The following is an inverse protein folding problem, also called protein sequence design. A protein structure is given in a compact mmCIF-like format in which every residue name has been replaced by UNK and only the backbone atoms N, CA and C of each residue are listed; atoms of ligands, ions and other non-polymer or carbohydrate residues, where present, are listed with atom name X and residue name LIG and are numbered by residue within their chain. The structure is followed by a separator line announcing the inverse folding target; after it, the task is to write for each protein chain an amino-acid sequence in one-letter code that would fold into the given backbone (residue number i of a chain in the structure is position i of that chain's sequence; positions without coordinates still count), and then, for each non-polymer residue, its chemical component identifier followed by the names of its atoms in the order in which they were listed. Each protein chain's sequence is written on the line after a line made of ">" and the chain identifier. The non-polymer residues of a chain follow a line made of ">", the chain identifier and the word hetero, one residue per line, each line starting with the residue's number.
data_IF_746348370003
#
_entry.id   IF_746348370003
#
_cell.length_a   1.000
_cell.length_b   1.000
_cell.length_c   1.000
_cell.angle_alpha   90.00
_cell.angle_beta   90.00
_cell.angle_gamma   90.00
#
_symmetry.space_group_name_H-M   'P 1'
#
loop_
_entity.id
_entity.type
_entity.pdbx_description
1 polymer ?
#
# COMPACT_ATOMS: atom_id res chain seq x y z
N UNK A 1 -0.58 5.01 25.33
CA UNK A 1 -1.15 4.52 23.89
C UNK A 1 -1.06 5.40 23.18
N UNK A 2 -0.95 6.79 23.46
CA UNK A 2 -1.26 8.02 22.68
C UNK A 2 0.04 8.50 21.96
N UNK A 3 1.32 8.40 22.92
CA UNK A 3 2.25 8.61 22.24
C UNK A 3 3.25 7.86 20.83
N UNK A 4 2.36 6.62 20.93
CA UNK A 4 3.58 5.21 20.78
C UNK A 4 2.49 6.04 18.63
N UNK A 5 1.35 5.95 18.73
CA UNK A 5 0.57 6.38 17.74
C UNK A 5 1.05 7.71 17.33
N UNK A 6 1.11 8.80 17.88
CA UNK A 6 1.62 9.99 17.45
C UNK A 6 3.00 9.85 16.59
N UNK A 7 3.88 9.10 17.73
CA UNK A 7 5.11 9.16 16.48
C UNK A 7 5.27 8.15 15.22
N UNK A 8 4.25 7.30 15.07
CA UNK A 8 4.35 6.29 13.67
C UNK A 8 3.60 7.57 13.05
N UNK A 9 2.54 8.41 13.67
CA UNK A 9 2.05 9.06 12.19
C UNK A 9 2.89 10.84 12.23
N UNK A 10 3.82 11.33 13.14
CA UNK A 10 5.15 11.93 12.64
C UNK A 10 5.51 11.65 11.93
N UNK A 11 6.23 10.09 11.67
CA UNK A 11 7.12 9.24 11.07
C UNK A 11 7.01 9.43 9.48
N UNK A 12 5.37 9.03 9.81
CA UNK A 12 4.38 8.74 8.15
C UNK A 12 4.73 10.65 7.81
N UNK A 13 4.34 11.50 8.51
CA UNK A 13 4.18 12.53 7.93
C UNK A 13 5.22 13.27 7.43
N UNK A 14 6.18 13.07 8.21
CA UNK A 14 8.15 13.52 7.68
C UNK A 14 8.01 12.61 6.31
N UNK A 15 7.69 11.10 5.92
CA UNK A 15 8.22 10.27 5.14
C UNK A 15 7.42 10.81 3.92
N UNK A 16 6.26 11.29 3.86
CA UNK A 16 5.15 11.74 3.33
C UNK A 16 5.70 12.60 2.04
N UNK A 17 6.89 14.12 2.52
CA UNK A 17 7.16 14.79 1.84
C UNK A 17 8.10 14.66 1.14
N UNK A 18 9.35 13.15 1.25
CA UNK A 18 9.96 12.85 0.33
C UNK A 18 9.58 11.84 -0.46
N UNK A 19 8.34 10.70 -0.19
CA UNK A 19 7.74 9.81 -1.26
C UNK A 19 7.18 10.78 -2.66
N UNK A 20 6.29 12.12 -1.56
CA UNK A 20 5.58 12.91 -2.77
C UNK A 20 6.59 13.27 -3.93
N UNK A 21 7.74 13.17 -4.27
CA UNK A 21 8.71 13.81 -5.37
C UNK A 21 9.08 12.22 -6.07
N UNK A 22 9.12 11.58 -5.69
CA UNK A 22 9.46 10.64 -6.35
C UNK A 22 8.64 10.00 -7.53
N UNK A 23 10.13 10.44 -8.94
CA UNK A 23 9.54 10.17 -9.77
C UNK A 23 8.88 8.44 -10.02
N UNK A 24 8.35 7.98 -11.34
CA UNK A 24 7.24 7.01 -11.72
C UNK A 24 8.00 5.64 -11.71
N UNK A 25 9.83 5.84 -12.11
CA UNK A 25 10.97 4.67 -11.88
C UNK A 25 11.43 4.26 -10.56
N UNK A 26 11.32 5.51 -9.32
CA UNK A 26 11.53 4.97 -8.47
C UNK A 26 10.40 4.57 -7.62
N UNK A 27 9.32 5.25 -7.80
CA UNK A 27 8.04 3.87 -7.60
C UNK A 27 8.24 3.01 -7.76
N UNK A 28 8.08 2.52 -9.16
CA UNK A 28 7.99 1.66 -9.71
C UNK A 28 9.06 0.31 -9.45
N UNK A 29 10.36 0.97 -8.90
CA UNK A 29 11.59 0.07 -8.80
C UNK A 29 11.05 -0.27 -7.10
N UNK A 30 10.45 0.53 -6.15
CA UNK A 30 9.92 -0.11 -5.12
C UNK A 30 9.35 -1.01 -5.30
N UNK A 31 8.02 -0.70 -5.78
CA UNK A 31 7.24 -2.19 -5.86
C UNK A 31 7.96 -3.21 -6.17
N UNK A 32 8.78 -3.43 -7.51
CA UNK A 32 9.37 -4.48 -7.75
C UNK A 32 10.60 -4.87 -7.08
N UNK A 33 10.91 -4.47 -6.05
CA UNK A 33 11.87 -4.74 -5.37
C UNK A 33 10.86 -5.57 -3.95
N UNK A 34 9.75 -4.91 -3.12
CA UNK A 34 8.50 -5.61 -2.57
C UNK A 34 8.25 -6.94 -3.51
N UNK A 35 7.84 -6.98 -4.70
CA UNK A 35 7.80 -8.10 -5.39
C UNK A 35 8.48 -9.40 -4.89
N UNK A 36 10.08 -8.85 -5.10
CA UNK A 36 11.44 -9.47 -5.40
C UNK A 36 11.38 -10.40 -3.78
N UNK A 37 11.24 -9.53 -2.75
CA UNK A 37 10.66 -10.05 -1.20
C UNK A 37 9.88 -10.56 -0.79
N UNK A 38 8.53 -10.32 -1.21
CA UNK A 38 7.56 -11.40 -1.13
C UNK A 38 7.68 -12.88 -1.92
N UNK A 39 8.03 -12.63 -3.21
CA UNK A 39 8.50 -14.17 -3.80
C UNK A 39 9.70 -14.63 -3.07
N UNK A 40 10.57 -14.34 -2.39
CA UNK A 40 12.59 -14.82 -2.05
C UNK A 40 11.54 -15.83 -0.67
N UNK A 41 10.59 -14.68 0.19
CA UNK A 41 10.03 -14.91 1.07
C UNK A 41 8.72 -15.62 1.79
N UNK A 42 8.18 -16.12 0.48
CA UNK A 42 6.90 -16.64 0.18
C UNK A 42 6.29 -18.23 1.37
N UNK A 43 7.65 -18.38 1.44
CA UNK A 43 7.81 -20.27 2.25
C UNK A 43 7.81 -19.69 3.79
N UNK A 44 8.40 -18.55 4.27
CA UNK A 44 8.53 -17.61 5.55
C UNK A 44 7.29 -17.35 5.67
N UNK A 45 6.84 -16.60 4.82
CA UNK A 45 5.31 -15.87 4.75
C UNK A 45 4.25 -17.31 5.50
N UNK A 46 4.27 -18.07 4.60
CA UNK A 46 3.01 -18.77 5.15
C UNK A 46 3.75 -19.52 6.52
N UNK A 47 4.37 -20.03 6.61
CA UNK A 47 4.93 -20.73 8.14
C UNK A 47 4.82 -19.82 9.22
N UNK A 48 5.04 -18.62 9.15
CA UNK A 48 4.05 -17.63 10.20
C UNK A 48 2.68 -16.96 10.27
N UNK A 49 1.99 -17.12 9.30
CA UNK A 49 0.46 -17.32 8.72
C UNK A 49 0.14 -18.87 9.43
N UNK A 50 0.68 -19.91 9.13
CA UNK A 50 0.44 -20.99 10.21
C UNK A 50 0.09 -20.73 11.72
N UNK A 51 0.94 -19.88 12.28
CA UNK A 51 0.99 -20.05 13.45
C UNK A 51 0.38 -19.26 13.93
N UNK A 52 -0.36 -17.65 12.87
CA UNK A 52 -1.31 -17.08 13.68
C UNK A 52 -2.87 -17.92 13.62
N UNK A 53 -2.98 -18.66 12.74
CA UNK A 53 -4.04 -19.46 12.30
C UNK A 53 -4.36 -20.29 13.30
N UNK A 54 -3.28 -21.05 13.63
CA UNK A 54 -3.12 -22.44 14.71
C UNK A 54 -3.96 -21.19 15.81
N UNK A 55 -3.24 -20.03 16.62
CA UNK A 55 -3.62 -19.49 17.98
C UNK A 55 -5.03 -19.29 17.88
N UNK A 56 -5.46 -18.59 16.18
CA UNK A 56 -6.70 -18.25 16.33
C UNK A 56 -7.77 -19.50 16.14
N UNK A 57 -7.59 -19.96 15.88
CA UNK A 57 -7.95 -21.10 16.11
C UNK A 57 -8.40 -21.59 17.82
N UNK A 58 -7.21 -21.91 18.04
CA UNK A 58 -7.48 -22.49 19.66
C UNK A 58 -7.82 -21.04 20.16
N UNK A 59 -8.18 -20.33 20.38
CA UNK A 59 -8.73 -19.20 21.12
C UNK A 59 -10.73 -19.18 20.13
N UNK A 60 -10.87 -19.80 19.39
CA UNK A 60 -12.23 -20.41 19.29
C UNK A 60 -12.57 -19.04 18.06
N UNK A 61 -11.56 -18.66 17.04
CA UNK A 61 -12.56 -17.71 15.93
C UNK A 61 -13.03 -18.91 14.97
N UNK A 62 -14.19 -17.86 14.81
CA UNK A 62 -15.18 -18.64 13.90
C UNK A 62 -14.29 -19.25 12.27
N UNK A 63 -14.38 -20.23 11.70
CA UNK A 63 -13.89 -20.40 10.32
C UNK A 63 -14.18 -19.77 9.35
N UNK A 64 -15.16 -18.98 9.46
CA UNK A 64 -15.33 -17.65 8.11
C UNK A 64 -14.16 -16.67 8.13
N UNK A 65 -13.43 -16.52 9.61
CA UNK A 65 -12.81 -15.13 9.92
C UNK A 65 -11.22 -16.00 9.44
N UNK A 66 -10.64 -17.35 9.81
CA UNK A 66 -10.05 -18.17 9.32
C UNK A 66 -9.40 -18.06 8.00
N UNK A 67 -11.06 -18.58 7.42
CA UNK A 67 -10.45 -18.52 5.57
C UNK A 67 -10.26 -17.33 5.43
N UNK A 68 -10.44 -15.91 6.19
CA UNK A 68 -10.14 -14.74 5.29
C UNK A 68 -7.97 -14.39 6.54
N UNK A 69 -8.02 -14.94 6.68
CA UNK A 69 -6.77 -14.77 7.84
C UNK A 69 -5.44 -15.58 6.65
N UNK A 70 -6.13 -16.34 6.09
CA UNK A 70 -5.23 -17.66 5.58
C UNK A 70 -4.31 -16.75 4.52
N UNK A 71 -2.72 -17.36 4.43
CA UNK A 71 -1.98 -17.09 3.34
C UNK A 71 -1.69 -17.85 2.74
N UNK A 72 -2.17 -18.97 1.53
CA UNK A 72 -1.40 -20.16 0.89
C UNK A 72 -0.73 -19.22 -0.44
N UNK A 73 -0.07 -20.11 -1.24
CA UNK A 73 0.43 -20.17 -2.44
C UNK A 73 -0.14 -19.11 -3.41
N UNK A 74 -1.12 -19.14 -3.45
CA UNK A 74 -2.73 -19.00 -4.75
C UNK A 74 -2.30 -17.23 -4.34
N UNK A 75 -2.51 -17.14 -3.28
CA UNK A 75 -2.98 -15.81 -2.30
C UNK A 75 -1.85 -15.04 -1.99
N UNK A 76 -0.52 -15.46 -2.06
CA UNK A 76 0.85 -14.71 -1.99
C UNK A 76 0.70 -14.57 -3.61
N UNK A 77 0.69 -15.29 -4.49
CA UNK A 77 0.94 -14.85 -5.96
C UNK A 77 0.09 -14.01 -6.46
N UNK A 78 -1.26 -13.77 -6.07
CA UNK A 78 -2.24 -13.23 -6.42
C UNK A 78 -1.79 -11.57 -5.66
N UNK A 79 -1.32 -11.62 -4.68
CA UNK A 79 -0.75 -10.67 -4.43
C UNK A 79 0.35 -9.66 -4.90
N UNK A 80 0.83 -10.91 -5.02
CA UNK A 80 2.11 -10.04 -6.56
C UNK A 80 1.58 -9.81 -7.94
N UNK A 81 0.83 -10.04 -8.15
CA UNK A 81 -0.33 -10.30 -9.49
C UNK A 81 -0.76 -8.76 -9.45
N UNK A 82 -1.52 -8.22 -8.46
CA UNK A 82 -1.99 -7.06 -7.65
C UNK A 82 -0.96 -5.73 -7.94
N UNK A 83 0.30 -6.28 -6.84
CA UNK A 83 1.36 -5.04 -7.15
C UNK A 83 1.94 -4.92 -8.70
N UNK A 84 2.03 -6.37 -9.34
CA UNK A 84 2.39 -5.92 -10.97
C UNK A 84 1.45 -5.29 -11.62
N UNK A 85 0.40 -5.42 -11.70
CA UNK A 85 -1.10 -4.41 -12.68
C UNK A 85 -0.70 -3.00 -11.79
N UNK A 86 -0.35 -2.93 -10.54
CA UNK A 86 0.01 -1.39 -9.59
C UNK A 86 1.13 -0.33 -11.01
N UNK A 87 2.04 -1.39 -10.79
CA UNK A 87 3.32 -0.67 -11.41
C UNK A 87 2.78 -0.32 -13.12
N UNK A 88 1.94 -1.32 -13.70
CA UNK A 88 1.65 -0.72 -15.30
C UNK A 88 0.54 0.36 -15.30
N UNK A 89 -0.08 0.91 -14.25
CA UNK A 89 -0.76 1.82 -14.17
C UNK A 89 -0.17 3.26 -14.53
N UNK A 90 -0.33 3.82 -15.42
CA UNK A 90 0.55 5.02 -15.92
C UNK A 90 0.49 6.24 -14.50
N UNK A 91 1.49 6.68 -14.57
CA UNK A 91 1.42 7.93 -12.84
C UNK A 91 1.20 9.08 -13.40
N UNK A 92 -0.13 9.43 -13.01
CA UNK A 92 -0.86 10.92 -12.73
C UNK A 92 -0.42 11.86 -12.22
N UNK A 93 0.64 11.63 -11.07
CA UNK A 93 0.82 12.43 -10.23
C UNK A 93 1.69 14.06 -10.76
N UNK A 94 1.65 15.11 -10.39
CA UNK A 94 1.64 16.35 -11.59
C UNK A 94 0.65 16.31 -12.31
N UNK A 95 -0.06 15.34 -12.85
CA UNK A 95 -0.45 15.91 -14.25
C UNK A 95 -1.23 17.40 -14.05
N UNK A 96 -1.49 18.11 -14.96
CA UNK A 96 -1.78 19.60 -14.77
C UNK A 96 -2.83 19.70 -16.45
N UNK A 97 -3.94 20.21 -15.93
CA UNK A 97 -5.12 20.07 -16.13
C UNK A 97 -5.84 21.53 -16.17
N UNK A 98 -7.14 21.68 -16.81
CA UNK A 98 -8.30 22.83 -17.23
C UNK A 98 -7.14 24.33 -16.81
N UNK A 99 -6.06 24.59 -18.16
CA UNK A 99 -5.25 25.70 -18.30
C UNK A 99 -6.07 26.98 -18.96
N UNK A 100 -5.95 27.87 -18.35
CA UNK A 100 -6.75 29.32 -18.67
C UNK A 100 -5.80 30.32 -18.41
N UNK A 101 -5.81 31.16 -19.67
CA UNK A 101 -5.16 32.56 -19.14
C UNK A 101 -6.47 33.40 -19.11
N UNK A 102 -6.74 34.26 -17.82
CA UNK A 102 -7.44 35.25 -17.59
C UNK A 102 -6.88 36.51 -18.17
N UNK A 103 -7.98 37.48 -18.27
CA UNK A 103 -7.84 38.74 -18.62
C UNK A 103 -7.05 39.87 -18.03
N UNK A 104 -6.65 39.60 -16.41
CA UNK A 104 -5.85 39.61 -15.86
C UNK A 104 -4.53 39.88 -16.33
N UNK A 105 -3.88 38.85 -17.56
CA UNK A 105 -2.74 38.08 -17.82
C UNK A 105 -2.03 37.01 -16.42
N UNK A 106 -2.73 36.69 -15.84
CA UNK A 106 -2.61 35.31 -15.15
C UNK A 106 -2.70 34.19 -15.40
N UNK A 107 -2.43 33.11 -15.35
CA UNK A 107 -2.03 31.91 -16.16
C UNK A 107 -2.60 30.80 -14.73
N UNK A 108 -4.02 30.20 -15.05
CA UNK A 108 -4.55 29.54 -13.64
C UNK A 108 -4.12 27.86 -14.44
N UNK A 109 -4.36 26.94 -13.46
CA UNK A 109 -3.95 25.36 -14.15
C UNK A 109 -4.29 24.74 -12.65
N UNK A 110 -5.00 23.58 -12.93
CA UNK A 110 -5.03 22.61 -11.84
C UNK A 110 -4.48 21.34 -11.85
N UNK A 111 -3.49 20.89 -10.79
CA UNK A 111 -2.02 19.99 -11.12
C UNK A 111 -2.94 19.04 -9.76
N UNK A 112 -2.85 17.84 -10.08
CA UNK A 112 -2.80 16.74 -9.51
C UNK A 112 -1.63 16.49 -8.16
N UNK A 113 -2.09 16.60 -7.05
CA UNK A 113 -0.88 16.09 -6.18
C UNK A 113 -1.49 14.95 -4.88
N UNK A 114 0.17 14.31 -4.28
CA UNK A 114 -0.54 13.16 -3.30
C UNK A 114 -1.44 14.09 -2.41
N UNK A 115 -2.36 12.40 -1.91
CA UNK A 115 -3.14 13.40 -0.80
C UNK A 115 -2.10 13.59 0.89
N UNK A 116 -1.12 13.34 0.82
CA UNK A 116 0.22 12.73 2.14
C UNK A 116 0.10 11.47 2.75
N UNK A 117 -0.66 11.59 4.11
CA UNK A 117 -0.72 10.17 4.54
C UNK A 117 -1.75 9.78 4.63
N UNK A 118 -2.34 8.60 4.57
CA UNK A 118 -3.33 7.61 4.29
C UNK A 118 -3.36 6.63 5.87
N UNK A 119 -4.32 6.92 6.69
CA UNK A 119 -4.36 6.01 7.58
C UNK A 119 -5.30 4.89 7.71
N UNK A 120 -4.86 3.64 7.05
CA UNK A 120 -5.53 2.61 6.70
C UNK A 120 -6.10 1.59 7.98
N UNK A 121 -7.02 1.31 8.42
CA UNK A 121 -7.87 0.32 9.72
C UNK A 121 -8.59 -0.91 8.87
N UNK A 122 -7.71 -2.46 9.18
CA UNK A 122 -8.16 -2.95 8.59
C UNK A 122 -8.83 -4.47 8.98
N UNK A 123 -9.72 -5.36 9.30
CA UNK A 123 -9.59 -6.62 9.96
C UNK A 123 -8.18 -7.55 9.48
N UNK A 124 -8.45 -8.99 10.05
CA UNK A 124 -7.66 -10.23 9.87
C UNK A 124 -7.38 -10.77 8.86
N UNK A 125 -7.11 -9.58 7.65
CA UNK A 125 -7.01 -10.03 5.87
C UNK A 125 -5.13 -9.73 5.45
N UNK A 126 -4.77 -10.60 6.16
CA UNK A 126 -3.32 -10.36 5.96
C UNK A 126 -2.94 -9.27 4.16
N UNK A 127 -3.83 -10.10 3.36
CA UNK A 127 -3.31 -9.58 1.93
C UNK A 127 -3.64 -7.82 1.68
N UNK A 128 -4.50 -7.59 2.55
CA UNK A 128 -5.03 -6.25 2.76
C UNK A 128 -3.98 -5.43 2.98
N UNK A 129 -3.07 -5.68 3.39
CA UNK A 129 -1.21 -5.22 3.92
C UNK A 129 -0.34 -4.73 2.72
N UNK A 130 -0.54 -5.36 1.33
CA UNK A 130 -0.17 -5.47 0.43
C UNK A 130 -0.95 -4.50 -0.37
N UNK A 131 -2.48 -4.65 -0.56
CA UNK A 131 -3.09 -3.97 -1.24
C UNK A 131 -3.54 -2.71 -0.81
N UNK A 132 -2.85 -2.14 0.55
CA UNK A 132 -3.21 -0.95 1.17
C UNK A 132 -2.66 0.00 0.35
N UNK A 133 -1.48 -0.37 -0.82
CA UNK A 133 -0.34 0.04 -1.19
C UNK A 133 -1.19 1.06 -2.81
N UNK A 134 -2.13 0.52 -2.94
CA UNK A 134 -2.92 0.48 -4.46
C UNK A 134 -3.16 2.17 -4.61
N UNK A 135 -3.32 2.98 -2.90
CA UNK A 135 -3.82 4.26 -3.13
C UNK A 135 -2.55 5.38 -3.24
N UNK A 136 -1.47 4.77 -3.54
CA UNK A 136 -0.32 5.51 -3.55
C UNK A 136 0.79 6.23 -4.88
#
# INVERSE_FOLDING_TARGET
>A
MSKYVETICKKAKTSSYNSSKYDTRRKNNTLNTLIKEIRSSKLKIIKYNEKDIKLASEMGVKDSFLDRLVLNKSRIDNMIDGLDKIIQIPDITFLTSKSKRQLSGIYTSQMRVPIGVIFMIYESRPNVTIDAQDYV
#
